data_IF_012299795704
#
_entry.id   IF_012299795704
#
_cell.length_a   1.000
_cell.length_b   1.000
_cell.length_c   1.000
_cell.angle_alpha   90.00
_cell.angle_beta   90.00
_cell.angle_gamma   90.00
#
_symmetry.space_group_name_H-M   'P 1'
#
loop_
_entity.id
_entity.type
_entity.pdbx_description
1 polymer ?
#
# COMPACT_ATOMS: atom_id res chain seq x y z
N UNK A 1 24.44 -10.52 -11.57
CA UNK A 1 24.61 -10.40 -12.98
C UNK A 1 23.78 -9.61 -13.78
N UNK A 2 22.24 -10.26 -13.08
CA UNK A 2 21.00 -9.10 -13.39
C UNK A 2 20.96 -7.58 -13.06
N UNK A 3 21.62 -7.29 -11.60
CA UNK A 3 21.44 -6.03 -11.17
C UNK A 3 22.38 -5.08 -11.71
N UNK A 4 23.40 -5.32 -11.97
CA UNK A 4 24.43 -4.69 -12.94
C UNK A 4 23.40 -3.59 -14.31
N UNK A 5 22.50 -4.48 -15.14
CA UNK A 5 21.91 -3.74 -16.23
C UNK A 5 20.91 -3.12 -15.46
N UNK A 6 20.05 -3.19 -15.02
CA UNK A 6 19.29 -2.89 -14.20
C UNK A 6 20.05 -1.43 -13.92
N UNK A 7 20.85 -0.71 -13.10
CA UNK A 7 21.95 0.17 -12.96
C UNK A 7 22.09 0.56 -14.15
N UNK A 8 22.53 0.05 -14.62
CA UNK A 8 23.42 1.41 -16.19
C UNK A 8 21.88 1.30 -16.51
N UNK A 9 21.01 0.85 -16.40
CA UNK A 9 19.93 1.28 -17.16
C UNK A 9 19.21 2.70 -16.66
N UNK A 10 19.07 2.23 -15.24
CA UNK A 10 19.15 3.93 -14.55
C UNK A 10 20.42 4.66 -14.93
N UNK A 11 21.19 4.76 -14.88
CA UNK A 11 22.23 5.72 -15.38
C UNK A 11 21.53 6.34 -16.73
N UNK A 12 21.74 5.48 -17.85
CA UNK A 12 21.45 6.15 -19.50
C UNK A 12 19.95 7.19 -19.02
N UNK A 13 19.47 7.10 -18.34
CA UNK A 13 17.99 7.54 -17.78
C UNK A 13 18.10 9.33 -17.69
N UNK A 14 17.63 10.00 -18.50
CA UNK A 14 17.76 11.89 -18.41
C UNK A 14 17.32 11.75 -17.27
N UNK A 15 15.83 11.40 -17.05
CA UNK A 15 14.96 11.88 -15.51
C UNK A 15 14.53 10.45 -14.84
N UNK A 16 14.10 10.23 -13.51
CA UNK A 16 13.83 9.38 -12.79
C UNK A 16 12.70 10.00 -11.95
N UNK A 17 11.56 8.92 -11.34
CA UNK A 17 11.03 9.30 -10.70
C UNK A 17 10.75 8.42 -9.31
N UNK A 18 10.36 8.87 -8.52
CA UNK A 18 10.50 7.88 -7.31
C UNK A 18 9.11 7.90 -6.45
N UNK A 19 8.64 6.82 -5.87
CA UNK A 19 7.45 7.06 -5.12
C UNK A 19 7.37 6.93 -3.65
N UNK A 20 9.39 6.96 -3.58
CA UNK A 20 9.79 7.02 -2.28
C UNK A 20 10.97 7.37 -1.80
N UNK A 21 11.13 8.54 -1.28
CA UNK A 21 12.67 9.42 -1.36
C UNK A 21 13.49 8.84 -0.41
N UNK A 22 13.46 7.41 0.14
CA UNK A 22 14.14 6.51 0.73
C UNK A 22 15.32 6.16 -0.57
N UNK A 23 14.89 5.70 -1.84
CA UNK A 23 15.32 5.80 -2.95
C UNK A 23 15.99 6.48 -3.55
N UNK A 24 15.84 7.74 -3.47
CA UNK A 24 17.10 8.82 -3.87
C UNK A 24 18.37 8.56 -3.64
N UNK A 25 18.56 8.05 -1.97
CA UNK A 25 19.25 8.08 -1.51
C UNK A 25 20.28 6.54 -1.95
N UNK A 26 19.93 5.69 -2.28
CA UNK A 26 19.95 4.10 -2.49
C UNK A 26 20.64 4.21 -4.11
N UNK A 27 19.56 5.27 -4.92
CA UNK A 27 20.16 5.24 -6.25
C UNK A 27 21.07 6.41 -6.35
N UNK A 28 21.68 7.38 -5.64
CA UNK A 28 22.82 8.15 -5.41
C UNK A 28 24.25 7.21 -4.95
N UNK A 29 24.06 6.44 -4.38
CA UNK A 29 25.32 5.49 -4.12
C UNK A 29 25.12 4.75 -5.18
N UNK A 30 24.59 4.49 -6.21
CA UNK A 30 25.03 3.55 -7.33
C UNK A 30 25.56 4.79 -8.38
N UNK A 31 25.37 5.76 -7.71
CA UNK A 31 26.57 6.11 -8.85
C UNK A 31 25.47 7.29 -9.47
N UNK A 32 24.15 7.48 -9.83
CA UNK A 32 22.94 8.11 -10.09
C UNK A 32 23.00 9.61 -9.11
N UNK A 33 23.03 10.39 -10.08
CA UNK A 33 23.28 11.87 -9.79
C UNK A 33 21.72 12.14 -9.46
N UNK A 34 21.89 12.72 -8.06
CA UNK A 34 20.82 13.24 -7.23
C UNK A 34 19.85 14.06 -8.07
N UNK A 35 20.21 15.43 -8.77
CA UNK A 35 19.04 15.94 -9.61
C UNK A 35 18.56 15.47 -10.88
N UNK A 36 18.96 14.14 -11.12
CA UNK A 36 18.30 13.37 -11.90
C UNK A 36 16.93 12.32 -11.35
N UNK A 37 17.05 12.43 -10.13
CA UNK A 37 15.79 11.56 -9.17
C UNK A 37 14.76 13.00 -8.76
N UNK A 38 13.69 12.90 -8.71
CA UNK A 38 12.31 13.60 -8.19
C UNK A 38 11.61 12.36 -7.48
N UNK A 39 11.62 12.94 -6.42
CA UNK A 39 10.29 12.44 -5.81
C UNK A 39 8.47 12.50 -5.98
N UNK A 40 7.91 11.87 -6.43
CA UNK A 40 6.46 12.58 -6.73
C UNK A 40 5.68 10.75 -6.19
N UNK A 41 5.23 11.06 -4.98
CA UNK A 41 4.02 9.84 -4.74
C UNK A 41 3.14 9.39 -5.76
N UNK A 42 2.66 8.25 -4.83
CA UNK A 42 1.39 7.68 -5.22
C UNK A 42 0.24 8.84 -4.91
N UNK A 43 -1.14 8.48 -5.46
CA UNK A 43 -2.38 9.30 -5.10
C UNK A 43 -3.57 7.64 -5.23
N UNK A 44 -4.44 8.30 -4.99
CA UNK A 44 -5.48 7.83 -5.67
C UNK A 44 -6.88 8.46 -5.47
N UNK A 45 -7.63 8.41 -6.37
CA UNK A 45 -9.16 9.72 -6.55
C UNK A 45 -10.14 9.26 -5.11
N UNK A 46 -10.33 10.31 -5.07
CA UNK A 46 -11.36 9.99 -3.65
C UNK A 46 -12.64 9.96 -4.69
N UNK A 47 -13.11 9.54 -5.86
CA UNK A 47 -14.02 9.43 -6.89
C UNK A 47 -14.31 7.83 -6.66
N UNK A 48 -12.88 6.88 -6.96
CA UNK A 48 -13.05 5.81 -6.60
C UNK A 48 -12.98 4.60 -5.31
N UNK A 49 -12.25 5.71 -3.98
CA UNK A 49 -12.51 5.14 -2.82
C UNK A 49 -13.07 5.87 -1.80
N UNK A 50 -13.61 5.69 -1.39
CA UNK A 50 -14.71 6.69 -0.20
C UNK A 50 -15.21 5.99 0.43
N UNK A 51 -15.49 6.32 1.97
CA UNK A 51 -16.36 5.98 2.80
C UNK A 51 -17.38 6.00 2.64
N UNK A 52 -17.92 4.62 2.92
CA UNK A 52 -19.50 4.24 2.67
C UNK A 52 -20.44 4.50 3.96
N UNK A 53 -21.90 4.78 4.11
CA UNK A 53 -22.64 4.40 5.44
C UNK A 53 -22.38 3.36 5.97
N UNK A 54 -22.98 2.76 7.42
CA UNK A 54 -22.68 1.84 7.89
C UNK A 54 -24.28 0.68 7.40
N UNK A 55 -24.68 1.11 7.21
CA UNK A 55 -25.84 0.37 6.09
C UNK A 55 -25.75 -0.58 5.00
N UNK A 56 -24.79 0.49 4.17
CA UNK A 56 -23.86 -0.01 3.03
C UNK A 56 -22.96 -1.21 3.63
N UNK A 57 -22.12 -1.18 4.79
CA UNK A 57 -21.25 -1.61 5.12
C UNK A 57 -21.76 -3.07 5.31
N UNK A 58 -23.20 -2.96 5.72
CA UNK A 58 -23.76 -4.65 6.84
C UNK A 58 -24.18 -5.82 5.11
N UNK A 59 -24.74 -4.44 4.37
CA UNK A 59 -25.44 -5.16 2.83
C UNK A 59 -23.56 -5.77 1.98
N UNK A 60 -22.44 -5.16 1.81
CA UNK A 60 -21.85 -5.27 1.57
C UNK A 60 -21.12 -6.90 2.38
N UNK A 61 -21.14 -6.96 3.38
CA UNK A 61 -20.81 -7.73 4.54
C UNK A 61 -21.70 -8.92 3.86
N UNK A 62 -22.66 -8.93 3.91
CA UNK A 62 -23.64 -9.76 3.42
C UNK A 62 -22.88 -10.33 2.37
N UNK A 63 -22.82 -9.77 1.28
CA UNK A 63 -22.31 -10.07 -0.40
C UNK A 63 -21.46 -11.17 -0.34
N UNK A 64 -20.41 -10.45 0.55
CA UNK A 64 -19.38 -11.23 0.76
C UNK A 64 -18.81 -12.68 1.52
N UNK A 65 -20.17 -12.75 2.22
CA UNK A 65 -19.86 -13.52 3.22
C UNK A 65 -19.08 -13.38 4.67
N UNK A 66 -19.07 -12.05 4.99
CA UNK A 66 -18.23 -11.57 5.93
C UNK A 66 -19.66 -11.63 7.25
N UNK A 67 -18.68 -11.77 8.20
CA UNK A 67 -19.46 -11.76 9.26
C UNK A 67 -19.90 -10.29 9.66
N UNK A 68 -21.02 -10.11 9.91
CA UNK A 68 -22.17 -8.43 10.40
C UNK A 68 -21.51 -8.21 11.63
N UNK A 69 -21.49 -8.70 12.87
CA UNK A 69 -21.40 -8.25 14.04
C UNK A 69 -19.59 -9.08 14.54
N UNK A 70 -18.67 -9.38 13.63
CA UNK A 70 -17.27 -9.16 14.48
C UNK A 70 -16.64 -7.85 13.87
N UNK A 71 -15.37 -7.72 14.37
CA UNK A 71 -14.31 -7.11 14.07
C UNK A 71 -13.72 -7.33 12.65
N UNK A 72 -13.71 -6.37 11.75
CA UNK A 72 -13.03 -7.33 10.31
C UNK A 72 -11.19 -6.46 10.58
N UNK A 73 -10.49 -7.27 10.29
CA UNK A 73 -9.19 -7.01 9.83
C UNK A 73 -8.88 -8.01 8.13
N UNK A 74 -8.47 -6.50 7.75
CA UNK A 74 -8.27 -7.20 6.04
C UNK A 74 -7.03 -6.76 5.57
N UNK A 75 -6.07 -7.87 5.15
CA UNK A 75 -4.79 -7.88 4.48
C UNK A 75 -5.80 -7.56 2.73
N UNK A 76 -4.67 -6.81 2.19
CA UNK A 76 -4.73 -6.64 0.31
C UNK A 76 -3.52 -6.79 0.26
N UNK A 77 -3.40 -8.11 -0.90
CA UNK A 77 -2.22 -8.01 -1.16
C UNK A 77 -2.05 -9.78 -2.18
N UNK A 78 -1.14 -9.44 -2.97
CA UNK A 78 -0.48 -10.56 -3.69
C UNK A 78 -0.61 -12.10 -2.82
N UNK A 79 -0.42 -13.09 -2.66
CA UNK A 79 -0.71 -14.25 -1.49
C UNK A 79 0.86 -14.49 -1.75
N UNK A 80 1.99 -14.14 -0.65
CA UNK A 80 3.32 -14.29 -1.16
C UNK A 80 3.82 -13.93 0.71
N UNK A 81 4.60 -14.76 0.82
CA UNK A 81 5.70 -14.77 2.24
C UNK A 81 5.96 -13.63 2.80
N UNK A 82 6.60 -12.81 1.79
CA UNK A 82 6.95 -11.37 2.20
C UNK A 82 6.16 -10.58 2.45
N UNK A 83 4.24 -10.89 2.39
CA UNK A 83 3.15 -10.22 2.43
C UNK A 83 2.82 -10.30 4.12
N UNK A 84 3.56 -11.03 4.91
CA UNK A 84 3.08 -11.33 6.14
C UNK A 84 1.84 -12.78 6.18
N UNK A 85 1.38 -13.76 5.29
CA UNK A 85 0.48 -14.28 5.58
C UNK A 85 0.74 -14.88 6.63
N UNK A 86 1.68 -15.69 7.43
CA UNK A 86 2.15 -16.92 7.74
C UNK A 86 1.91 -16.09 9.53
N UNK A 87 2.29 -14.60 9.66
CA UNK A 87 2.30 -13.90 10.69
C UNK A 87 0.60 -13.48 10.93
N UNK A 88 -0.47 -13.10 9.62
CA UNK A 88 -1.65 -13.34 9.63
C UNK A 88 -2.41 -14.48 10.37
N UNK A 89 -1.97 -15.71 10.03
CA UNK A 89 -2.49 -17.07 10.43
C UNK A 89 -2.07 -17.54 11.57
N UNK A 90 -1.08 -17.10 12.31
CA UNK A 90 -1.07 -17.18 13.58
C UNK A 90 -1.47 -16.42 14.28
N UNK A 91 -1.88 -14.61 14.05
CA UNK A 91 -2.16 -13.70 14.81
C UNK A 91 -3.91 -14.49 14.93
N UNK A 92 -4.50 -14.65 13.97
CA UNK A 92 -5.96 -14.88 13.51
C UNK A 92 -5.94 -16.69 14.31
N UNK A 93 -5.39 -17.04 14.56
CA UNK A 93 -5.42 -18.75 15.49
C UNK A 93 -5.62 -17.55 17.03
N UNK A 94 -5.15 -17.07 17.46
CA UNK A 94 -5.27 -16.49 18.93
C UNK A 94 -6.34 -15.52 19.00
N UNK A 95 -6.93 -14.90 18.13
CA UNK A 95 -7.93 -14.01 18.19
C UNK A 95 -9.33 -14.89 17.38
N UNK A 96 -9.75 -15.95 17.82
CA UNK A 96 -10.97 -16.07 17.29
C UNK A 96 -12.21 -15.48 16.95
N UNK A 97 -12.22 -14.18 17.94
CA UNK A 97 -14.00 -13.57 17.91
C UNK A 97 -13.34 -12.60 17.34
N UNK A 98 -12.26 -12.33 16.42
CA UNK A 98 -11.66 -11.54 15.19
C UNK A 98 -11.89 -11.80 13.70
N UNK A 99 -12.70 -11.53 12.83
CA UNK A 99 -12.60 -12.12 11.97
C UNK A 99 -11.52 -11.45 10.63
N UNK A 100 -10.33 -11.68 10.11
CA UNK A 100 -9.59 -11.85 9.04
C UNK A 100 -9.91 -12.15 7.51
N UNK A 101 -10.09 -10.79 6.95
CA UNK A 101 -9.81 -11.09 5.41
C UNK A 101 -8.96 -10.95 4.51
N UNK A 102 -8.61 -11.51 3.31
CA UNK A 102 -7.49 -11.53 2.84
C UNK A 102 -8.05 -11.21 1.08
N UNK A 103 -7.98 -10.19 0.69
CA UNK A 103 -8.48 -9.97 -0.93
C UNK A 103 -7.17 -9.92 -1.62
N UNK A 104 -7.24 -10.73 -2.40
CA UNK A 104 -5.37 -11.03 -3.38
C UNK A 104 -5.24 -12.53 -3.44
N UNK A 105 -4.28 -12.81 -4.78
CA UNK A 105 -4.09 -14.36 -4.71
C UNK A 105 -2.96 -14.41 -5.17
N UNK A 106 -2.80 -15.58 -5.72
CA UNK A 106 -1.37 -15.98 -6.23
C UNK A 106 -0.66 -14.97 -8.15
N UNK A 107 -0.21 -14.15 -7.77
CA UNK A 107 0.28 -13.83 -9.25
C UNK A 107 1.17 -14.51 -10.07
N UNK A 108 2.01 -15.38 -9.20
CA UNK A 108 3.01 -16.44 -10.34
C UNK A 108 2.83 -17.93 -10.14
N UNK A 109 1.64 -18.51 -9.71
CA UNK A 109 1.41 -19.68 -8.99
C UNK A 109 2.61 -20.82 -8.60
N UNK A 110 3.03 -21.11 -8.60
CA UNK A 110 4.16 -22.26 -8.30
C UNK A 110 6.18 -21.88 -8.30
N UNK A 111 5.76 -20.69 -9.07
CA UNK A 111 6.87 -19.47 -8.70
C UNK A 111 7.10 -18.41 -8.00
N UNK A 112 6.10 -18.61 -7.25
CA UNK A 112 5.65 -17.65 -5.88
C UNK A 112 6.57 -18.32 -4.64
N UNK A 113 6.97 -18.13 -3.88
CA UNK A 113 8.00 -18.24 -2.43
C UNK A 113 6.73 -18.88 -1.76
N UNK A 114 6.97 -20.10 -0.53
CA UNK A 114 6.28 -20.48 -0.10
C UNK A 114 4.84 -21.40 -0.91
N UNK A 115 4.55 -21.28 -2.48
CA UNK A 115 3.68 -21.68 -2.65
C UNK A 115 3.08 -23.19 -1.70
N UNK A 116 3.62 -23.90 -1.92
CA UNK A 116 3.14 -25.46 -1.29
C UNK A 116 2.89 -24.81 0.31
N UNK A 117 3.51 -24.15 1.25
CA UNK A 117 2.54 -24.37 2.40
C UNK A 117 1.76 -23.53 2.34
N UNK A 118 1.52 -22.28 1.21
CA UNK A 118 0.35 -21.16 1.45
C UNK A 118 -0.71 -21.91 0.54
N UNK A 119 -0.60 -22.79 -0.30
CA UNK A 119 -2.10 -23.77 -0.83
C UNK A 119 -2.42 -24.49 -0.05
N UNK A 120 -2.15 -25.23 1.22
CA UNK A 120 -2.16 -26.26 2.62
C UNK A 120 -2.99 -24.97 3.62
N UNK A 121 -2.51 -23.73 3.48
CA UNK A 121 -3.20 -22.90 4.44
C UNK A 121 -5.10 -22.55 3.62
N UNK A 122 -4.46 -22.74 2.32
CA UNK A 122 -6.25 -21.94 1.26
C UNK A 122 -6.51 -23.16 1.72
N UNK A 123 -6.37 -24.71 1.58
CA UNK A 123 -7.32 -25.59 1.40
C UNK A 123 -7.86 -25.21 2.44
N UNK A 124 -7.10 -25.76 4.00
CA UNK A 124 -7.65 -25.41 5.40
C UNK A 124 -7.18 -24.14 6.22
N UNK A 125 -8.20 -23.20 5.86
CA UNK A 125 -7.43 -21.95 6.90
C UNK A 125 -8.19 -22.23 8.09
N UNK A 126 -7.95 -21.31 9.00
CA UNK A 126 -8.54 -20.73 10.74
C UNK A 126 -10.16 -20.31 9.69
N UNK A 127 -10.48 -20.98 10.61
CA UNK A 127 -12.41 -20.59 10.74
C UNK A 127 -12.81 -19.35 10.82
N UNK A 128 -12.12 -18.24 11.22
CA UNK A 128 -12.24 -17.16 11.30
C UNK A 128 -11.23 -16.28 10.16
N UNK A 129 -10.40 -17.05 9.15
CA UNK A 129 -10.14 -16.53 7.98
C UNK A 129 -10.51 -16.21 6.85
N UNK A 130 -11.12 -15.64 6.26
CA UNK A 130 -11.31 -15.58 4.86
C UNK A 130 -11.09 -14.82 3.48
N UNK A 131 -10.78 -16.16 2.92
CA UNK A 131 -9.89 -15.62 1.44
C UNK A 131 -10.59 -15.37 0.48
N UNK A 132 -11.00 -13.94 0.10
CA UNK A 132 -11.46 -13.68 -1.24
C UNK A 132 -11.15 -14.01 -2.50
N UNK A 133 -10.00 -14.20 -2.77
CA UNK A 133 -9.63 -14.36 -4.24
C UNK A 133 -9.01 -12.96 -4.64
N UNK A 134 -8.64 -12.94 -5.89
CA UNK A 134 -8.83 -11.89 -6.55
C UNK A 134 -10.09 -11.00 -6.89
N UNK A 135 -10.29 -9.85 -6.30
CA UNK A 135 -11.12 -8.98 -6.54
C UNK A 135 -10.95 -7.54 -7.86
N UNK A 136 -12.07 -7.80 -8.40
CA UNK A 136 -11.94 -7.05 -9.51
C UNK A 136 -12.07 -5.59 -8.77
N UNK A 137 -10.95 -4.40 -9.81
CA UNK A 137 -10.70 -3.20 -9.09
C UNK A 137 -11.51 -2.25 -8.59
N UNK A 138 -12.82 -2.51 -9.61
CA UNK A 138 -14.64 -1.31 -9.32
C UNK A 138 -15.08 -1.97 -7.49
N UNK A 139 -14.69 -3.47 -7.60
CA UNK A 139 -15.53 -3.45 -6.16
C UNK A 139 -14.37 -3.38 -5.09
N UNK A 140 -13.10 -3.25 -5.48
CA UNK A 140 -12.22 -2.85 -3.90
C UNK A 140 -12.46 -1.57 -2.78
N UNK A 141 -13.57 -0.81 -3.23
CA UNK A 141 -13.62 0.16 -2.32
C UNK A 141 -14.93 -0.27 -1.65
N UNK A 142 -15.67 -1.79 -2.11
CA UNK A 142 -16.74 -2.63 -1.59
C UNK A 142 -15.90 -3.06 -0.12
N UNK A 143 -14.63 -3.53 -0.63
CA UNK A 143 -14.06 -4.74 0.53
C UNK A 143 -13.44 -3.33 1.64
N UNK A 144 -13.14 -2.53 1.12
CA UNK A 144 -12.15 -1.46 2.17
C UNK A 144 -13.48 -1.19 3.37
N UNK A 145 -14.53 -0.67 2.45
CA UNK A 145 -15.57 -0.58 3.39
C UNK A 145 -16.39 -1.40 4.53
N UNK A 146 -16.29 -2.96 3.78
CA UNK A 146 -16.83 -3.68 4.69
C UNK A 146 -15.71 -4.14 5.99
N UNK A 147 -14.61 -3.58 5.96
CA UNK A 147 -13.64 -3.44 7.18
C UNK A 147 -13.81 -2.84 7.91
N UNK A 148 -12.70 -3.11 9.25
CA UNK A 148 -12.81 -1.50 10.18
C UNK A 148 -11.07 -1.59 10.58
N UNK A 149 -10.69 -2.47 10.18
CA UNK A 149 -9.00 -1.86 9.66
C UNK A 149 -8.31 -2.77 9.18
N UNK A 150 -7.76 -1.99 8.00
CA UNK A 150 -6.65 -2.08 7.27
C UNK A 150 -4.93 -2.84 7.65
N UNK A 151 -4.91 -3.98 7.83
CA UNK A 151 -3.23 -4.55 8.14
C UNK A 151 -2.57 -4.75 7.12
N UNK A 152 -1.02 -4.79 7.31
CA UNK A 152 -0.34 -5.30 6.13
C UNK A 152 0.68 -5.47 7.29
N UNK A 153 0.97 -6.68 7.55
CA UNK A 153 2.52 -7.31 8.05
C UNK A 153 3.04 -7.76 7.25
N UNK A 154 3.24 -7.06 6.06
CA UNK A 154 4.24 -6.76 4.77
C UNK A 154 5.77 -6.72 5.63
N UNK A 155 6.87 -7.64 4.96
CA UNK A 155 8.28 -7.38 5.34
C UNK A 155 8.86 -6.20 4.37
N UNK A 156 8.39 -6.57 3.35
CA UNK A 156 8.78 -5.45 2.22
C UNK A 156 7.95 -4.65 1.29
N UNK A 157 7.98 -3.81 1.38
CA UNK A 157 7.25 -3.05 0.54
C UNK A 157 7.56 -1.86 -0.60
N UNK A 158 7.20 -1.08 -1.29
CA UNK A 158 7.42 0.08 -1.50
C UNK A 158 6.57 1.38 -1.38
N UNK A 159 5.28 1.23 -1.94
CA UNK A 159 4.87 2.28 -1.58
C UNK A 159 2.60 1.90 -2.27
N UNK A 160 2.41 0.60 -0.91
CA UNK A 160 1.32 0.06 -1.31
C UNK A 160 0.29 0.82 -1.69
N UNK A 161 -0.45 0.86 -2.68
CA UNK A 161 -1.38 1.39 -3.00
C UNK A 161 -2.78 0.94 -2.56
N UNK A 162 -2.66 -0.03 -1.85
CA UNK A 162 -3.93 -0.63 -0.71
C UNK A 162 -4.11 0.92 0.23
N UNK A 163 -2.79 1.15 1.08
CA UNK A 163 -2.62 2.07 2.16
C UNK A 163 -3.63 3.22 2.03
N UNK A 164 -3.11 4.07 0.86
CA UNK A 164 -3.92 5.37 -0.19
C UNK A 164 -5.27 4.79 -0.28
N UNK A 165 -5.60 3.72 -0.73
CA UNK A 165 -7.41 3.31 -1.01
C UNK A 165 -8.21 3.35 0.36
N UNK A 166 -7.30 2.41 1.17
CA UNK A 166 -8.17 2.33 2.43
C UNK A 166 -8.05 3.49 3.41
N UNK A 167 -6.91 4.17 3.52
CA UNK A 167 -7.05 5.71 3.55
C UNK A 167 -8.40 6.66 3.40
N UNK A 168 -8.47 6.51 1.99
CA UNK A 168 -9.76 7.55 1.41
C UNK A 168 -11.09 6.63 1.86
N UNK A 169 -11.33 5.35 2.53
CA UNK A 169 -12.00 4.63 3.03
C UNK A 169 -12.19 5.07 4.50
N UNK A 170 -11.16 6.18 5.24
CA UNK A 170 -11.41 6.52 6.60
C UNK A 170 -10.89 5.19 7.69
N UNK A 171 -10.76 4.16 7.57
CA UNK A 171 -10.26 3.30 7.85
C UNK A 171 -8.85 3.13 8.51
N UNK A 172 -8.84 3.08 10.04
CA UNK A 172 -7.29 2.54 10.29
C UNK A 172 -6.19 1.60 9.84
N UNK A 173 -5.32 2.18 9.63
CA UNK A 173 -3.98 1.29 8.93
C UNK A 173 -2.71 0.55 10.02
N UNK A 174 -2.93 -0.49 10.10
CA UNK A 174 -1.70 -1.06 11.03
C UNK A 174 -1.09 -1.95 9.88
N UNK A 175 0.49 -1.17 10.58
CA UNK A 175 1.58 -1.50 9.21
C UNK A 175 2.56 -2.63 10.38
N UNK A 176 3.66 -3.22 9.92
CA UNK A 176 4.73 -3.61 10.14
C UNK A 176 5.63 -2.62 10.12
N UNK A 177 6.59 -1.89 11.27
CA UNK A 177 7.29 -0.64 11.40
C UNK A 177 8.56 -1.32 10.43
N UNK A 178 8.61 -0.83 9.07
CA UNK A 178 9.76 -1.18 8.55
C UNK A 178 9.89 0.59 7.84
N UNK A 179 11.84 0.46 7.89
CA UNK A 179 12.27 1.80 7.27
C UNK A 179 11.50 2.38 6.32
N UNK A 180 10.79 1.99 5.36
CA UNK A 180 10.02 2.49 4.00
C UNK A 180 9.26 3.27 4.50
N UNK A 181 8.61 2.83 5.18
CA UNK A 181 7.65 3.82 5.47
C UNK A 181 7.50 4.92 6.72
N UNK A 182 8.71 5.26 7.26
CA UNK A 182 9.23 6.42 7.95
C UNK A 182 9.08 7.77 7.29
N UNK A 183 9.75 7.72 6.03
CA UNK A 183 9.83 8.78 5.19
C UNK A 183 8.67 9.11 4.77
N UNK A 184 7.27 8.13 4.27
CA UNK A 184 6.52 8.10 3.40
C UNK A 184 4.90 8.58 4.49
N UNK A 185 4.65 7.92 5.31
CA UNK A 185 3.36 7.82 6.66
C UNK A 185 3.48 7.78 7.63
N UNK A 186 4.68 8.20 8.06
CA UNK A 186 4.74 8.70 9.33
C UNK A 186 3.74 9.72 10.11
N UNK A 187 3.23 9.20 11.20
CA UNK A 187 1.84 9.89 11.78
C UNK A 187 0.60 9.35 11.08
N UNK A 188 0.36 8.85 9.93
CA UNK A 188 -0.84 8.38 9.35
C UNK A 188 -1.22 6.68 9.80
N UNK A 189 -0.15 6.18 10.40
CA UNK A 189 -0.95 4.33 10.55
C UNK A 189 0.01 4.50 12.27
N UNK A 190 -0.82 2.95 12.61
CA UNK A 190 -0.12 2.08 13.79
C UNK A 190 0.91 1.10 13.77
N UNK A 191 1.86 1.01 14.33
CA UNK A 191 2.67 -0.08 13.43
C UNK A 191 3.06 -1.17 14.84
N UNK A 192 3.32 -1.67 14.07
CA UNK A 192 3.59 -3.27 15.06
C UNK A 192 4.88 -4.00 14.54
N UNK A 193 6.16 -4.64 15.26
CA UNK A 193 7.23 -5.29 15.40
C UNK A 193 7.01 -7.23 15.11
N UNK A 194 5.83 -7.23 16.23
CA UNK A 194 6.12 -8.74 16.56
C UNK A 194 4.18 -8.73 16.43
N UNK A 195 4.16 -10.23 16.44
CA UNK A 195 2.60 -10.48 16.23
C UNK A 195 2.04 -10.52 17.46
N UNK A 196 2.44 -10.21 18.54
CA UNK A 196 2.17 -9.58 19.88
C UNK A 196 1.80 -8.27 19.60
N UNK A 197 2.68 -7.29 19.28
CA UNK A 197 2.21 -6.00 19.15
C UNK A 197 0.99 -5.99 18.13
N UNK A 198 0.90 -6.45 17.08
CA UNK A 198 -0.50 -6.94 16.18
C UNK A 198 -1.48 -7.01 16.94
N UNK A 199 -1.47 -8.22 17.65
CA UNK A 199 -2.18 -8.21 18.56
C UNK A 199 -3.51 -7.42 19.30
N UNK A 200 -2.05 -6.54 19.91
CA UNK A 200 -2.42 -5.59 21.02
C UNK A 200 -3.00 -4.56 20.45
N UNK A 201 -2.73 -4.09 19.36
CA UNK A 201 -2.97 -3.25 18.47
C UNK A 201 -4.74 -3.05 17.94
N UNK A 202 -5.24 -4.63 17.70
CA UNK A 202 -6.23 -4.92 16.90
C UNK A 202 -6.65 -4.96 18.09
N UNK A 203 -7.00 -5.39 19.20
CA UNK A 203 -7.79 -5.46 20.44
C UNK A 203 -7.73 -3.88 20.99
N UNK A 204 -6.84 -3.03 21.19
CA UNK A 204 -7.35 -1.40 21.18
C UNK A 204 -8.32 -0.88 20.32
N UNK A 205 -8.24 -0.92 18.65
CA UNK A 205 -8.92 -0.80 18.24
C UNK A 205 -10.61 -1.58 18.15
N UNK A 206 -10.53 -2.51 18.51
CA UNK A 206 -11.43 -3.39 18.69
C UNK A 206 -12.54 -2.70 19.89
N UNK A 207 -11.36 -2.71 21.21
CA UNK A 207 -11.96 -2.64 22.05
C UNK A 207 -12.60 -0.57 22.54
N UNK A 208 -12.07 -0.02 21.96
CA UNK A 208 -11.68 1.81 22.44
C UNK A 208 -11.99 2.15 21.36
N UNK A 209 -13.37 3.33 21.42
CA UNK A 209 -13.77 3.81 20.15
C UNK A 209 -13.05 5.09 20.27
N UNK A 210 -12.55 5.42 21.15
CA UNK A 210 -11.60 6.63 21.15
C UNK A 210 -10.41 6.66 20.54
N UNK A 211 -9.19 5.51 21.07
CA UNK A 211 -8.50 5.04 20.01
C UNK A 211 -8.81 4.66 18.39
N UNK A 212 -9.84 4.22 18.06
CA UNK A 212 -10.34 3.65 16.59
C UNK A 212 -10.40 5.12 16.33
N UNK A 213 -11.15 5.99 16.66
CA UNK A 213 -11.45 7.05 16.12
C UNK A 213 -10.54 7.92 15.40
N UNK A 214 -9.53 8.36 16.64
CA UNK A 214 -7.99 8.61 16.59
C UNK A 214 -7.17 8.54 14.92
N UNK A 215 -6.76 6.69 15.22
CA UNK A 215 -6.59 6.30 13.98
C UNK A 215 -7.19 6.44 12.89
N UNK A 216 -8.69 6.57 13.06
CA UNK A 216 -9.33 6.85 11.68
C UNK A 216 -8.58 8.12 11.25
N UNK A 217 -9.09 9.26 11.95
CA UNK A 217 -8.69 10.07 11.48
C UNK A 217 -7.04 10.82 11.03
N UNK A 218 -5.99 9.66 11.68
CA UNK A 218 -4.67 9.66 10.85
C UNK A 218 -5.00 8.78 9.76
N UNK A 219 -5.59 7.77 9.27
CA UNK A 219 -6.00 7.49 7.54
C UNK A 219 -6.62 8.69 6.81
N UNK A 220 -7.86 9.64 7.53
CA UNK A 220 -8.41 10.44 6.92
C UNK A 220 -7.00 11.96 6.60
N UNK A 221 -5.93 12.05 7.91
CA UNK A 221 -5.09 12.89 7.14
C UNK A 221 -3.61 12.74 6.46
N UNK A 222 -3.62 11.34 5.88
CA UNK A 222 -2.82 10.25 5.23
C UNK A 222 -3.70 10.45 3.68
N UNK A 223 -5.27 10.11 3.40
CA UNK A 223 -5.72 10.85 2.49
C UNK A 223 -5.96 11.99 1.93
N UNK A 224 -5.58 12.97 2.55
CA UNK A 224 -5.59 14.24 2.46
C UNK A 224 -4.26 14.74 1.81
N UNK A 225 -3.01 14.10 2.65
CA UNK A 225 -1.62 14.20 1.95
C UNK A 225 -1.54 13.97 1.00
N UNK A 226 -1.98 12.85 0.70
CA UNK A 226 -1.52 12.03 -0.76
C UNK A 226 -3.25 12.11 -1.65
N UNK A 227 -4.24 13.00 -1.60
CA UNK A 227 -4.63 13.52 -2.65
C UNK A 227 -4.62 13.68 -4.20
N UNK A 228 -5.00 13.87 -4.90
CA UNK A 228 -5.31 14.15 -6.46
C UNK A 228 -5.09 15.73 -6.46
N UNK A 229 -5.42 16.42 -5.77
CA UNK A 229 -5.52 17.64 -5.49
C UNK A 229 -4.09 18.25 -5.39
N UNK A 230 -3.17 17.31 -4.47
CA UNK A 230 -1.37 17.97 -3.97
C UNK A 230 -1.01 17.17 -4.96
N UNK A 231 -1.17 16.12 -5.19
CA UNK A 231 0.15 15.39 -6.28
C UNK A 231 -0.19 15.83 -7.77
N UNK A 232 -1.22 15.47 -8.12
CA UNK A 232 -1.40 16.23 -9.58
C UNK A 232 -0.48 17.23 -10.38
N UNK A 233 -0.44 18.64 -9.24
CA UNK A 233 0.05 19.75 -9.50
C UNK A 233 1.73 19.36 -9.15
N UNK A 234 2.16 18.23 -8.35
CA UNK A 234 3.47 17.97 -8.80
C UNK A 234 4.09 17.41 -10.26
N UNK A 235 3.10 16.52 -10.56
CA UNK A 235 3.36 15.81 -11.44
C UNK A 235 3.32 17.06 -12.87
N UNK A 236 2.55 17.72 -12.93
CA UNK A 236 2.13 19.07 -13.68
C UNK A 236 3.92 20.10 -13.81
N UNK A 237 4.27 19.84 -12.75
CA UNK A 237 5.43 21.26 -12.53
C UNK A 237 6.91 20.34 -12.78
N UNK A 238 6.79 18.83 -13.01
CA UNK A 238 7.58 18.14 -13.41
C UNK A 238 7.70 18.11 -14.96
N UNK A 239 6.80 17.73 -15.68
CA UNK A 239 6.43 17.83 -17.19
C UNK A 239 7.11 18.87 -17.14
N UNK A 240 6.42 20.24 -16.90
CA UNK A 240 6.89 21.72 -17.33
C UNK A 240 8.49 22.08 -17.24
N UNK A 241 8.90 21.42 -16.12
CA UNK A 241 10.65 21.39 -16.05
C UNK A 241 10.95 20.43 -17.01
N UNK A 242 10.80 19.27 -17.74
CA UNK A 242 11.55 18.56 -18.28
C UNK A 242 11.74 18.97 -20.19
N UNK A 243 10.02 19.55 -20.10
CA UNK A 243 9.80 19.83 -21.18
C UNK A 243 10.17 21.60 -21.95
N UNK A 244 10.66 22.45 -21.18
CA UNK A 244 11.48 23.70 -21.04
C UNK A 244 12.76 23.52 -21.54
N UNK A 245 13.31 22.27 -20.35
CA UNK A 245 14.52 21.88 -20.43
C UNK A 245 15.18 21.10 -21.90
N UNK A 246 14.35 20.89 -22.13
CA UNK A 246 14.66 19.46 -23.40
C UNK A 246 14.22 20.94 -24.75
N UNK A 247 13.36 21.82 -24.31
CA UNK A 247 13.62 22.72 -25.69
C UNK A 247 14.98 23.53 -25.92
N UNK A 248 15.39 24.20 -24.49
CA UNK A 248 17.03 24.60 -25.02
C UNK A 248 17.58 23.64 -25.36
N UNK A 249 17.81 22.77 -24.86
CA UNK A 249 19.10 21.73 -25.46
C UNK A 249 18.63 21.96 -26.79
N UNK A 250 17.51 21.30 -26.97
CA UNK A 250 17.42 21.97 -28.95
C UNK A 250 17.63 22.79 -29.58
N UNK A 251 17.45 24.00 -28.75
CA UNK A 251 17.93 25.21 -29.43
C UNK A 251 19.79 25.51 -29.59
N UNK A 252 20.03 24.87 -28.53
CA UNK A 252 21.43 24.96 -28.81
C UNK A 252 22.09 23.84 -29.61
N UNK A 253 21.70 23.21 -29.96
CA UNK A 253 21.80 21.96 -30.90
C UNK A 253 21.67 22.85 -32.23
N UNK A 254 20.83 23.53 -32.48
CA UNK A 254 20.77 23.94 -34.41
C UNK A 254 21.55 25.12 -33.79
N UNK A 255 21.84 25.86 -32.82
CA UNK A 255 22.74 27.15 -33.31
C UNK A 255 24.09 26.48 -33.16
N UNK A 256 24.86 25.28 -32.75
CA UNK A 256 25.80 25.05 -32.93
C UNK A 256 26.31 24.60 -34.25
N UNK A 257 25.12 23.63 -34.76
CA UNK A 257 25.12 22.49 -36.31
C UNK A 257 24.97 24.26 -37.67
N UNK A 258 24.61 25.10 -37.13
CA UNK A 258 24.76 26.55 -37.82
C UNK A 258 26.08 27.35 -38.02
N UNK A 259 27.25 26.71 -37.06
CA UNK A 259 28.48 27.41 -37.40
C UNK A 259 29.60 26.40 -37.94
#
# INVERSE_FOLDING_TARGET
MFYKYVIQFYKSMDYLVTVNPYFIDKLANYGIKREKITYIPNYVSSKNFYKMSKLKKSEIRKKYGIEKNKFVVLTVGQLQKRKGIFDLVEIAKKMPDVQFVWAGGFSFKKISDGYEELKRILKNPPDNIKFLGIIPREEMNDIYNASDVMFLPSYEELFPMAILESANCKIPILLRDIELYKGILEGYYLSGITNEDFINEILKLKNDNLYYNKASQMAEKCSKYYSEENVAPMWRAYYNRIYKTSRKKKRKWRSASEL
#
